data_IF_524377660349
#
_entry.id   IF_524377660349
#
_cell.length_a   1.000
_cell.length_b   1.000
_cell.length_c   1.000
_cell.angle_alpha   90.00
_cell.angle_beta   90.00
_cell.angle_gamma   90.00
#
_symmetry.space_group_name_H-M   'P 1'
#
loop_
_entity.id
_entity.type
_entity.pdbx_description
1 polymer ?
#
# COMPACT_ATOMS: atom_id res chain seq x y z
N UNK A 1 28.20 22.09 29.89
CA UNK A 1 27.93 20.55 29.96
C UNK A 1 28.40 19.72 28.61
N UNK A 2 29.76 19.82 27.86
CA UNK A 2 29.91 19.02 26.08
C UNK A 2 29.68 17.73 26.51
N UNK A 3 28.27 17.33 25.57
CA UNK A 3 28.49 16.11 25.31
C UNK A 3 28.73 15.80 24.48
N UNK A 4 29.60 14.32 24.49
CA UNK A 4 30.51 13.69 23.69
C UNK A 4 29.95 12.70 22.52
N UNK A 5 30.01 13.61 21.01
CA UNK A 5 29.97 12.73 20.19
C UNK A 5 31.21 11.60 19.58
N UNK A 6 31.00 10.41 19.77
CA UNK A 6 32.26 9.15 18.99
C UNK A 6 32.57 9.63 17.69
N UNK A 7 34.08 9.03 18.04
CA UNK A 7 34.89 9.65 16.39
C UNK A 7 35.06 8.29 15.53
N UNK A 8 33.61 7.95 15.28
CA UNK A 8 33.83 6.51 14.53
C UNK A 8 33.79 6.71 12.69
N UNK A 9 33.38 8.26 12.28
CA UNK A 9 32.87 8.28 11.21
C UNK A 9 34.30 8.66 10.31
N UNK A 10 35.05 9.12 10.40
CA UNK A 10 36.31 9.41 9.75
C UNK A 10 37.28 8.89 9.22
N UNK A 11 37.07 7.48 8.84
CA UNK A 11 37.57 6.68 7.88
C UNK A 11 37.08 5.80 6.49
N UNK A 12 36.63 6.78 5.92
CA UNK A 12 36.17 5.99 4.88
C UNK A 12 36.35 6.88 3.32
N UNK A 13 37.02 6.45 2.54
CA UNK A 13 37.64 7.13 1.52
C UNK A 13 36.75 7.59 0.55
N UNK A 14 37.15 8.85 -0.14
CA UNK A 14 35.95 10.20 -0.94
C UNK A 14 35.34 9.78 -1.93
N UNK A 15 35.66 8.11 -2.41
CA UNK A 15 35.04 7.84 -3.58
C UNK A 15 33.56 7.25 -3.17
N UNK A 16 33.84 6.41 -1.75
CA UNK A 16 32.39 5.97 -1.53
C UNK A 16 31.43 6.96 -0.81
N UNK A 17 31.71 8.22 -0.82
CA UNK A 17 30.71 9.09 -0.21
C UNK A 17 29.97 9.55 -1.33
N UNK A 18 31.21 9.68 -2.58
CA UNK A 18 29.95 10.27 -4.19
C UNK A 18 28.84 9.30 -4.62
N UNK A 19 29.21 8.10 -4.21
CA UNK A 19 28.02 6.90 -4.58
C UNK A 19 27.12 6.53 -3.85
N UNK A 20 26.95 7.07 -3.01
CA UNK A 20 26.21 7.05 -1.70
C UNK A 20 25.09 8.43 -2.05
N UNK A 21 25.49 9.20 -2.58
CA UNK A 21 24.58 10.61 -2.36
C UNK A 21 24.46 10.58 -4.29
N UNK A 22 24.62 9.61 -4.91
CA UNK A 22 24.07 9.76 -6.58
C UNK A 22 22.68 8.86 -6.39
N UNK A 23 23.17 7.31 -5.71
CA UNK A 23 21.70 7.01 -5.33
C UNK A 23 20.75 7.59 -4.85
N UNK A 24 20.80 8.39 -3.76
CA UNK A 24 20.05 9.35 -2.89
C UNK A 24 18.89 9.83 -3.72
N UNK A 25 19.85 10.67 -4.49
CA UNK A 25 19.17 11.65 -5.54
C UNK A 25 18.71 10.93 -6.65
N UNK A 26 18.97 9.97 -7.25
CA UNK A 26 18.15 9.28 -8.46
C UNK A 26 17.12 8.69 -8.34
N UNK A 27 16.67 8.26 -6.90
CA UNK A 27 15.11 7.74 -6.93
C UNK A 27 14.07 8.64 -6.40
N UNK A 28 14.65 10.70 -5.93
CA UNK A 28 13.46 11.58 -6.05
C UNK A 28 13.23 11.60 -7.35
N UNK A 29 13.75 12.03 -8.56
CA UNK A 29 13.74 12.38 -9.61
C UNK A 29 12.86 11.09 -11.03
N UNK A 30 12.13 10.47 -10.22
CA UNK A 30 10.84 9.67 -11.51
C UNK A 30 9.69 9.78 -10.75
N UNK A 31 8.91 11.26 -10.76
CA UNK A 31 7.61 11.16 -11.09
C UNK A 31 7.44 12.44 -11.76
N UNK A 32 7.83 12.98 -12.57
CA UNK A 32 7.29 13.81 -13.08
C UNK A 32 5.89 13.26 -15.17
N UNK A 33 5.02 13.69 -14.97
CA UNK A 33 3.75 13.31 -16.01
C UNK A 33 4.53 13.64 -17.22
N UNK A 34 4.51 12.52 -17.87
CA UNK A 34 5.43 12.48 -19.51
C UNK A 34 3.89 12.97 -20.01
N UNK A 35 4.46 14.06 -20.98
CA UNK A 35 3.47 14.44 -21.59
C UNK A 35 3.39 13.48 -23.24
N UNK A 36 1.92 13.31 -23.47
CA UNK A 36 1.56 12.76 -24.50
C UNK A 36 1.99 12.87 -26.10
N UNK A 37 2.77 11.80 -26.63
CA UNK A 37 3.14 11.64 -28.08
C UNK A 37 1.94 11.05 -28.58
N UNK A 38 0.84 11.93 -29.14
CA UNK A 38 0.24 12.02 -29.84
C UNK A 38 0.50 12.56 -31.22
N UNK A 39 0.72 12.17 -32.02
CA UNK A 39 0.89 12.01 -33.49
C UNK A 39 2.67 12.62 -34.00
N UNK A 40 3.48 11.46 -34.36
CA UNK A 40 4.32 11.70 -35.14
C UNK A 40 4.55 10.83 -35.74
N UNK A 41 4.70 11.50 -37.54
CA UNK A 41 5.09 10.31 -38.83
C UNK A 41 5.74 8.99 -39.10
N UNK A 42 5.10 8.10 -39.53
CA UNK A 42 6.50 6.46 -39.53
C UNK A 42 7.11 7.15 -40.94
N UNK A 43 8.05 7.23 -41.04
CA UNK A 43 9.23 7.14 -42.18
C UNK A 43 10.02 5.86 -42.05
N UNK A 44 9.56 5.28 -43.23
CA UNK A 44 10.39 3.91 -43.79
C UNK A 44 11.60 3.88 -44.39
N UNK A 45 12.74 3.12 -43.88
CA UNK A 45 13.95 3.36 -44.92
C UNK A 45 14.67 2.02 -44.75
N UNK A 46 15.41 1.23 -45.31
CA UNK A 46 15.59 -0.08 -45.14
C UNK A 46 16.87 -0.96 -44.27
N UNK A 47 17.10 -1.93 -44.92
CA UNK A 47 18.18 -3.21 -44.23
C UNK A 47 19.26 -3.47 -45.25
N UNK A 48 20.53 -3.92 -44.30
CA UNK A 48 21.32 -4.09 -45.07
C UNK A 48 22.22 -5.04 -43.84
N UNK A 49 22.50 -6.17 -44.30
CA UNK A 49 23.31 -7.68 -43.39
C UNK A 49 24.44 -7.97 -42.84
N UNK A 50 24.71 -8.48 -42.01
CA UNK A 50 25.75 -9.76 -41.68
C UNK A 50 27.14 -9.51 -41.01
N UNK A 51 27.96 -10.21 -40.48
CA UNK A 51 28.03 -11.27 -39.41
C UNK A 51 28.57 -11.65 -38.07
N UNK A 52 28.53 -11.97 -37.05
CA UNK A 52 29.40 -12.70 -35.86
C UNK A 52 30.64 -12.94 -35.53
N UNK A 53 30.99 -13.38 -34.56
CA UNK A 53 31.15 -13.13 -32.89
C UNK A 53 32.51 -12.99 -31.69
N UNK A 54 32.68 -13.51 -30.60
CA UNK A 54 32.11 -13.29 -29.10
C UNK A 54 32.77 -12.84 -28.51
N UNK A 55 31.66 -11.64 -26.85
CA UNK A 55 32.65 -12.95 -26.06
C UNK A 55 31.78 -12.24 -24.41
N UNK A 56 31.03 -13.06 -23.89
CA UNK A 56 30.58 -12.84 -22.60
C UNK A 56 30.95 -11.91 -21.61
N UNK A 57 30.05 -11.21 -20.56
CA UNK A 57 29.37 -11.30 -19.19
C UNK A 57 29.43 -10.30 -18.78
N UNK A 58 27.95 -10.55 -18.24
CA UNK A 58 26.86 -9.63 -17.01
C UNK A 58 26.78 -8.48 -17.21
N UNK A 59 25.43 -8.22 -16.99
CA UNK A 59 24.38 -7.96 -16.46
C UNK A 59 22.86 -8.50 -16.64
N UNK A 60 22.92 -9.53 -16.13
CA UNK A 60 21.29 -10.94 -15.78
C UNK A 60 21.17 -10.10 -14.26
N UNK A 61 20.20 -9.54 -14.31
CA UNK A 61 18.71 -9.19 -13.37
C UNK A 61 17.65 -8.73 -13.44
N UNK A 62 17.24 -8.27 -13.99
CA UNK A 62 15.85 -7.09 -14.03
C UNK A 62 14.70 -7.27 -15.15
N UNK A 63 15.17 -7.82 -16.77
CA UNK A 63 14.34 -8.64 -17.45
C UNK A 63 13.89 -9.73 -17.52
N UNK A 64 14.04 -10.54 -16.98
CA UNK A 64 14.13 -11.96 -16.49
C UNK A 64 12.27 -12.62 -16.15
N UNK A 65 11.42 -12.11 -15.82
CA UNK A 65 10.23 -12.89 -16.08
C UNK A 65 8.83 -12.20 -16.65
N UNK A 66 8.47 -11.54 -17.68
CA UNK A 66 7.13 -12.10 -18.21
C UNK A 66 6.92 -12.02 -19.92
N UNK A 67 7.97 -12.67 -20.41
CA UNK A 67 7.79 -13.25 -21.78
C UNK A 67 6.88 -14.87 -21.76
N UNK A 68 5.32 -14.70 -22.38
CA UNK A 68 4.52 -15.07 -22.23
C UNK A 68 4.03 -16.60 -21.31
N UNK A 69 3.06 -15.91 -20.14
CA UNK A 69 2.30 -16.90 -20.31
C UNK A 69 0.88 -16.63 -20.57
N UNK A 70 -0.04 -16.89 -21.31
CA UNK A 70 -1.34 -16.47 -21.76
C UNK A 70 -2.62 -16.68 -20.85
N UNK A 71 -2.02 -16.40 -19.63
CA UNK A 71 -3.14 -17.47 -18.63
C UNK A 71 -3.39 -16.37 -17.47
N UNK A 72 -4.20 -16.10 -16.81
CA UNK A 72 -4.22 -14.78 -15.50
C UNK A 72 -3.13 -14.88 -14.44
N UNK A 73 -2.82 -13.89 -14.20
CA UNK A 73 -1.37 -13.45 -13.02
C UNK A 73 -1.86 -14.06 -12.06
N UNK A 74 -0.37 -14.50 -11.21
CA UNK A 74 -0.43 -15.08 -9.89
C UNK A 74 -1.43 -14.60 -9.07
N UNK A 75 -1.60 -13.47 -9.12
CA UNK A 75 -2.53 -12.51 -8.29
C UNK A 75 -3.39 -11.73 -9.02
N UNK A 76 -4.75 -12.18 -8.41
CA UNK A 76 -5.77 -11.36 -9.33
C UNK A 76 -6.42 -10.41 -8.22
N UNK A 77 -6.43 -9.49 -8.90
CA UNK A 77 -7.31 -8.17 -8.44
C UNK A 77 -8.91 -8.10 -8.30
N UNK A 78 -9.47 -8.43 -6.89
CA UNK A 78 -10.81 -8.87 -7.07
C UNK A 78 -11.35 -7.70 -6.53
N UNK A 79 -11.03 -6.62 -5.12
CA UNK A 79 -11.75 -5.94 -4.84
C UNK A 79 -10.42 -4.47 -5.32
N UNK A 80 -11.51 -3.43 -5.51
CA UNK A 80 -10.82 -2.09 -5.72
C UNK A 80 -11.78 -1.01 -4.68
N UNK A 81 -11.18 -0.73 -3.85
CA UNK A 81 -11.70 0.20 -3.05
C UNK A 81 -12.11 1.68 -3.61
N UNK A 82 -11.44 2.01 -5.08
CA UNK A 82 -12.02 3.52 -5.69
C UNK A 82 -11.05 4.47 -5.21
N UNK A 83 -10.52 5.52 -6.25
CA UNK A 83 -9.50 6.77 -5.75
C UNK A 83 -10.32 7.51 -5.44
N UNK A 84 -11.78 8.04 -5.27
CA UNK A 84 -12.11 8.83 -4.78
C UNK A 84 -12.19 8.49 -3.28
N UNK A 85 -12.80 7.64 -2.81
CA UNK A 85 -12.29 7.42 -1.04
C UNK A 85 -11.06 7.79 -0.79
N UNK A 86 -9.83 6.74 -1.18
CA UNK A 86 -8.49 6.88 -0.99
C UNK A 86 -8.07 8.63 -1.04
N UNK A 87 -8.59 9.40 -2.30
CA UNK A 87 -8.04 10.79 -2.09
C UNK A 87 -8.69 11.70 -1.29
N UNK A 88 -9.59 11.08 -0.52
CA UNK A 88 -11.03 12.12 0.08
C UNK A 88 -9.73 11.28 1.92
N UNK A 89 -9.79 10.19 1.96
CA UNK A 89 -8.47 10.08 2.77
C UNK A 89 -7.16 10.90 2.98
N UNK A 90 -6.91 10.45 1.86
CA UNK A 90 -5.88 11.78 1.61
C UNK A 90 -5.92 12.98 1.75
N UNK A 91 -6.91 13.83 1.73
CA UNK A 91 -7.06 15.11 1.79
C UNK A 91 -7.63 15.30 3.36
N UNK A 92 -8.20 14.50 3.85
CA UNK A 92 -8.21 14.85 5.07
C UNK A 92 -7.03 14.49 6.34
N UNK A 93 -6.48 13.74 5.68
CA UNK A 93 -4.54 13.51 6.20
C UNK A 93 -4.40 14.71 6.49
N UNK A 94 -4.11 15.76 5.54
CA UNK A 94 -3.43 16.85 5.29
C UNK A 94 -4.34 17.78 6.09
N UNK A 95 -5.30 17.86 6.06
CA UNK A 95 -6.39 18.90 6.83
C UNK A 95 -5.95 18.54 8.14
N UNK A 96 -6.21 17.15 9.01
CA UNK A 96 -5.83 17.12 10.24
C UNK A 96 -4.16 17.41 10.69
N UNK A 97 -3.32 17.41 9.61
CA UNK A 97 -1.94 17.95 10.32
C UNK A 97 -2.14 18.89 10.05
N UNK A 98 -2.40 20.08 9.39
CA UNK A 98 -2.25 21.35 9.04
C UNK A 98 -2.95 21.93 10.37
N UNK A 99 -4.28 21.23 10.44
CA UNK A 99 -5.06 21.75 12.29
C UNK A 99 -3.96 21.70 13.38
N UNK A 100 -3.33 20.43 13.37
CA UNK A 100 -2.13 20.12 14.40
C UNK A 100 -1.45 21.57 14.51
N UNK A 101 -0.59 21.49 12.92
CA UNK A 101 0.39 22.45 12.84
C UNK A 101 0.03 23.73 13.48
N UNK A 102 -1.17 24.21 12.82
CA UNK A 102 -1.58 25.43 13.44
C UNK A 102 -1.99 25.52 14.98
N UNK A 103 -2.38 24.60 15.75
CA UNK A 103 -2.27 24.48 16.92
C UNK A 103 -0.93 24.68 17.64
N UNK A 104 0.46 24.13 17.12
CA UNK A 104 1.51 24.01 17.51
C UNK A 104 2.34 24.74 17.55
N UNK A 105 2.22 26.05 16.28
CA UNK A 105 3.12 27.03 15.61
C UNK A 105 2.21 28.24 15.87
N UNK A 106 1.24 28.09 15.97
CA UNK A 106 0.33 29.60 16.07
C UNK A 106 -0.06 29.73 17.90
N UNK A 107 -0.65 28.72 17.69
CA UNK A 107 -1.52 28.52 19.47
C UNK A 107 -0.78 28.23 20.66
N UNK A 108 -0.03 27.54 20.61
CA UNK A 108 1.43 27.11 21.81
C UNK A 108 2.04 28.28 21.65
N UNK A 109 2.43 28.49 20.88
CA UNK A 109 3.40 30.02 20.92
C UNK A 109 3.19 31.00 21.49
N UNK A 110 1.61 31.40 21.70
CA UNK A 110 0.85 32.54 22.15
C UNK A 110 0.48 31.90 23.50
N UNK A 111 0.00 30.76 23.54
CA UNK A 111 0.16 30.56 24.82
C UNK A 111 1.18 30.27 26.04
N UNK A 112 2.31 30.30 25.50
CA UNK A 112 3.62 30.66 25.94
C UNK A 112 3.75 31.76 26.84
N UNK A 113 4.10 32.89 25.47
CA UNK A 113 4.17 33.87 25.83
C UNK A 113 3.31 34.88 26.82
N UNK A 114 2.14 34.34 27.04
CA UNK A 114 1.34 34.90 28.35
C UNK A 114 1.59 34.10 29.42
N UNK A 115 2.19 34.91 30.59
CA UNK A 115 2.45 33.97 31.50
C UNK A 115 1.81 33.50 32.68
N UNK A 116 0.40 33.93 32.39
CA UNK A 116 -1.07 33.38 32.76
C UNK A 116 -1.35 31.88 32.18
N UNK A 117 -1.28 31.84 31.41
CA UNK A 117 -1.54 31.27 30.52
C UNK A 117 -1.02 29.84 29.64
N UNK A 118 0.67 29.51 30.17
CA UNK A 118 1.40 29.10 29.90
C UNK A 118 1.26 27.19 30.08
N UNK A 119 0.36 26.89 31.49
CA UNK A 119 -0.49 25.67 31.54
C UNK A 119 -1.12 25.19 30.38
N UNK A 120 -2.17 26.17 29.43
CA UNK A 120 -2.70 25.73 28.55
C UNK A 120 -2.00 24.92 27.11
N UNK A 121 -0.61 25.37 26.98
CA UNK A 121 0.26 25.40 26.18
C UNK A 121 0.52 23.60 25.73
N UNK A 122 0.41 22.63 26.82
CA UNK A 122 0.52 21.22 26.62
C UNK A 122 -0.45 21.19 26.28
N UNK A 123 -1.81 21.37 26.93
CA UNK A 123 -3.31 21.04 26.81
C UNK A 123 -4.08 21.33 25.40
N UNK A 124 -3.39 22.20 24.54
CA UNK A 124 -3.15 23.05 23.27
C UNK A 124 -2.69 22.18 22.35
N UNK A 125 -1.45 21.83 22.72
CA UNK A 125 -0.89 20.90 21.62
C UNK A 125 -1.32 19.75 21.76
N UNK A 126 -2.12 18.54 23.24
CA UNK A 126 -2.54 17.58 22.77
C UNK A 126 -3.97 17.67 22.01
N UNK A 127 -4.78 18.76 22.49
CA UNK A 127 -5.96 19.00 21.80
C UNK A 127 -5.39 18.98 19.89
N UNK A 128 -4.78 19.46 20.05
CA UNK A 128 -4.79 19.51 18.71
C UNK A 128 -4.47 18.22 17.51
N UNK A 129 -3.25 17.13 19.05
CA UNK A 129 -3.09 15.78 18.33
C UNK A 129 -4.02 14.85 18.10
N UNK A 130 -5.19 15.19 18.86
CA UNK A 130 -6.71 14.49 18.94
C UNK A 130 -7.53 14.14 17.59
N UNK A 131 -7.61 15.57 16.76
CA UNK A 131 -7.97 14.69 15.24
C UNK A 131 -7.20 13.82 14.62
N UNK A 132 -5.93 14.29 14.76
CA UNK A 132 -4.85 13.80 14.01
C UNK A 132 -4.83 11.94 14.18
N UNK A 133 -4.47 11.61 15.74
CA UNK A 133 -4.57 10.61 16.34
C UNK A 133 -6.09 10.19 15.75
N UNK A 134 -7.15 10.63 15.85
CA UNK A 134 -8.57 9.92 15.79
C UNK A 134 -8.49 9.63 14.25
N UNK A 135 -8.60 10.31 13.11
CA UNK A 135 -7.90 9.95 11.81
C UNK A 135 -7.60 9.00 11.38
N UNK A 136 -5.99 8.85 12.32
CA UNK A 136 -4.56 7.93 12.35
C UNK A 136 -5.54 6.48 12.44
N UNK A 137 -6.17 6.14 13.39
CA UNK A 137 -6.81 5.22 13.93
C UNK A 137 -8.17 4.62 13.31
N UNK A 138 -8.74 5.30 12.59
CA UNK A 138 -10.15 5.25 11.35
C UNK A 138 -9.41 4.64 10.03
N UNK A 139 -8.76 5.39 9.59
CA UNK A 139 -7.96 5.06 8.34
C UNK A 139 -7.39 3.86 7.98
N UNK A 140 -6.88 3.48 9.53
CA UNK A 140 -5.74 2.49 9.47
C UNK A 140 -6.54 1.31 9.10
N UNK A 141 -7.85 1.15 8.70
CA UNK A 141 -9.17 -0.06 8.73
C UNK A 141 -9.30 -0.10 7.10
N UNK A 142 -9.38 1.01 6.53
CA UNK A 142 -9.45 1.23 5.19
C UNK A 142 -8.24 0.17 4.07
N UNK A 143 -9.09 -0.22 3.37
CA UNK A 143 -8.13 -1.60 2.27
C UNK A 143 -8.78 -0.73 0.88
N UNK A 144 -7.51 -0.87 0.26
CA UNK A 144 -7.66 0.09 -1.18
C UNK A 144 -7.83 -1.05 -2.06
N UNK A 145 -7.05 -2.17 -1.84
CA UNK A 145 -7.05 -3.82 -2.60
C UNK A 145 -7.31 -4.64 -1.76
N UNK A 146 -8.18 -5.48 -2.36
CA UNK A 146 -7.74 -7.38 -2.50
C UNK A 146 -6.99 -7.91 -3.44
N UNK A 147 -6.02 -8.67 -3.50
CA UNK A 147 -5.84 -9.49 -4.54
C UNK A 147 -5.94 -10.98 -3.87
N UNK A 148 -6.76 -12.01 -4.83
CA UNK A 148 -6.55 -13.33 -4.33
C UNK A 148 -5.47 -14.11 -5.09
N UNK A 149 -4.54 -14.80 -4.48
CA UNK A 149 -3.66 -15.89 -4.55
C UNK A 149 -4.47 -17.14 -5.65
N UNK A 150 -4.20 -17.46 -6.89
CA UNK A 150 -4.82 -18.78 -7.42
C UNK A 150 -3.54 -19.83 -7.94
N UNK A 151 -4.10 -20.84 -7.41
CA UNK A 151 -3.03 -21.91 -7.50
C UNK A 151 -2.92 -22.17 -8.78
N UNK A 152 -2.12 -23.10 -9.31
CA UNK A 152 -1.48 -22.93 -10.63
C UNK A 152 -2.38 -23.48 -11.48
N UNK A 153 -3.27 -24.41 -10.95
CA UNK A 153 -4.29 -25.25 -11.85
C UNK A 153 -5.18 -24.31 -12.69
N UNK A 154 -5.45 -23.14 -11.21
CA UNK A 154 -6.27 -21.74 -12.03
C UNK A 154 -5.83 -20.92 -12.54
N UNK A 155 -4.63 -20.94 -12.76
CA UNK A 155 -3.78 -19.88 -14.18
C UNK A 155 -3.82 -20.29 -15.42
N UNK A 156 -4.81 -21.61 -15.43
CA UNK A 156 -5.08 -21.99 -16.96
C UNK A 156 -5.53 -20.68 -17.92
N UNK A 157 -6.58 -20.94 -17.27
CA UNK A 157 -7.44 -19.87 -18.22
C UNK A 157 -8.85 -18.43 -17.49
N UNK A 158 -9.01 -17.61 -18.06
CA UNK A 158 -9.96 -16.90 -17.30
C UNK A 158 -11.04 -17.65 -16.75
N UNK A 159 -11.67 -18.47 -17.42
CA UNK A 159 -13.05 -19.44 -16.93
C UNK A 159 -12.17 -20.30 -15.55
N UNK A 160 -11.04 -20.59 -15.32
CA UNK A 160 -10.93 -21.50 -14.97
C UNK A 160 -10.59 -20.81 -13.33
N UNK A 161 -10.20 -19.49 -13.24
CA UNK A 161 -10.19 -18.66 -12.06
C UNK A 161 -11.06 -18.10 -11.63
N UNK A 162 -12.36 -17.86 -12.18
CA UNK A 162 -13.50 -17.66 -12.08
C UNK A 162 -14.04 -18.59 -11.39
N UNK A 163 -13.82 -19.79 -12.05
CA UNK A 163 -14.60 -21.63 -11.28
C UNK A 163 -14.04 -21.17 -9.79
N UNK A 164 -12.60 -21.83 -9.77
CA UNK A 164 -11.89 -21.27 -8.25
C UNK A 164 -12.30 -20.39 -7.56
N UNK A 165 -12.71 -18.97 -8.28
CA UNK A 165 -12.96 -18.29 -7.17
C UNK A 165 -14.48 -18.19 -6.90
N UNK A 166 -16.03 -19.03 -7.32
CA UNK A 166 -16.63 -19.33 -7.27
C UNK A 166 -16.54 -20.23 -5.80
N UNK A 167 -15.86 -21.30 -6.06
CA UNK A 167 -15.45 -22.65 -5.19
C UNK A 167 -14.05 -22.31 -3.85
N UNK A 168 -13.80 -21.42 -3.42
CA UNK A 168 -12.87 -20.81 -2.59
C UNK A 168 -12.43 -22.26 -1.84
N UNK A 169 -11.34 -22.73 -1.82
CA UNK A 169 -10.76 -23.45 -0.36
C UNK A 169 -10.98 -22.22 0.81
N UNK A 170 -11.08 -22.57 2.34
CA UNK A 170 -10.78 -21.81 3.20
C UNK A 170 -9.33 -21.82 3.49
N UNK A 171 -8.18 -22.26 2.63
CA UNK A 171 -7.19 -22.43 2.47
C UNK A 171 -6.55 -21.42 1.64
N UNK A 172 -7.61 -20.66 1.05
CA UNK A 172 -7.34 -19.70 -0.13
C UNK A 172 -6.63 -18.72 0.74
N UNK A 173 -5.37 -17.64 -0.03
CA UNK A 173 -4.32 -16.41 0.34
C UNK A 173 -5.28 -15.17 -0.01
N UNK A 174 -5.81 -14.39 0.58
CA UNK A 174 -6.01 -13.33 0.11
C UNK A 174 -5.04 -12.02 1.06
N UNK A 175 -4.39 -11.15 -0.14
CA UNK A 175 -3.58 -10.32 0.19
C UNK A 175 -4.50 -8.68 0.38
N UNK A 176 -4.56 -8.32 1.39
CA UNK A 176 -5.00 -6.92 1.91
C UNK A 176 -3.96 -6.14 2.07
N UNK A 177 -4.51 -4.86 0.63
CA UNK A 177 -3.51 -3.46 0.55
C UNK A 177 -4.12 -2.82 1.84
N UNK A 178 -3.60 -2.23 2.43
CA UNK A 178 -3.72 -0.94 3.69
C UNK A 178 -2.92 -0.32 3.32
N UNK A 179 -3.32 0.82 4.22
CA UNK A 179 -2.33 2.34 4.26
C UNK A 179 -2.03 2.46 5.41
N UNK A 180 -0.47 2.65 5.61
CA UNK A 180 0.50 3.21 6.61
C UNK A 180 -0.03 4.19 7.14
N UNK A 181 -0.26 5.01 8.74
CA UNK A 181 -0.07 6.23 8.76
C UNK A 181 0.76 7.30 7.72
N UNK A 182 2.03 6.40 7.36
CA UNK A 182 2.52 7.93 6.44
C UNK A 182 2.47 7.40 5.19
N UNK A 183 1.41 6.56 4.26
CA UNK A 183 0.50 6.71 3.04
C UNK A 183 1.11 5.42 2.31
N UNK A 184 2.14 4.80 2.74
CA UNK A 184 3.00 3.62 2.64
C UNK A 184 2.30 2.09 2.55
N UNK A 185 1.94 1.82 1.23
CA UNK A 185 0.66 0.44 1.14
C UNK A 185 1.54 -0.56 1.82
N UNK A 186 0.98 -0.87 2.40
CA UNK A 186 1.21 -2.79 3.84
C UNK A 186 -0.04 -3.38 2.94
N UNK A 187 1.04 -4.74 2.46
CA UNK A 187 0.61 -5.83 2.33
C UNK A 187 0.07 -6.45 3.48
N UNK A 188 -0.79 -7.17 3.27
CA UNK A 188 -1.24 -8.60 4.52
C UNK A 188 -1.60 -9.53 4.07
N UNK A 189 -1.08 -10.45 4.01
CA UNK A 189 -1.49 -11.80 3.77
C UNK A 189 -2.61 -12.45 5.63
N UNK A 190 -3.67 -13.44 4.20
CA UNK A 190 -4.64 -13.85 5.25
C UNK A 190 -5.27 -14.39 4.61
N UNK A 191 -5.81 -15.38 5.11
CA UNK A 191 -6.43 -17.07 4.94
C UNK A 191 -7.79 -16.76 4.83
N UNK A 192 -8.68 -17.10 4.04
CA UNK A 192 -9.79 -16.50 4.14
C UNK A 192 -10.63 -17.31 5.02
N UNK A 193 -10.21 -18.60 5.61
CA UNK A 193 -10.75 -19.40 6.30
C UNK A 193 -10.57 -18.45 8.27
N UNK A 194 -9.32 -17.71 8.08
CA UNK A 194 -9.05 -16.79 9.04
C UNK A 194 -9.75 -15.53 9.32
N UNK A 195 -9.94 -14.98 8.02
CA UNK A 195 -11.25 -13.82 8.00
C UNK A 195 -12.54 -14.39 8.83
N UNK A 196 -13.07 -13.20 9.78
CA UNK A 196 -14.70 -13.33 10.35
C UNK A 196 -15.12 -12.01 10.01
N UNK A 197 -16.87 -12.25 9.89
CA UNK A 197 -17.32 -10.45 9.76
C UNK A 197 -16.68 -9.78 11.33
N UNK A 198 -16.73 -8.39 11.41
CA UNK A 198 -16.29 -8.11 12.63
C UNK A 198 -16.95 -6.37 12.83
N UNK A 199 -17.70 -6.12 13.56
CA UNK A 199 -18.06 -4.26 13.70
C UNK A 199 -17.61 -3.74 14.93
N UNK A 200 -17.03 -2.70 14.46
CA UNK A 200 -16.58 -1.43 15.36
C UNK A 200 -17.02 -0.14 16.11
N UNK A 201 -17.26 -0.30 16.98
CA UNK A 201 -18.63 0.94 16.58
C UNK A 201 -17.74 2.38 16.72
N UNK A 202 -16.56 2.52 16.96
CA UNK A 202 -16.03 4.00 16.12
C UNK A 202 -15.32 4.33 15.05
N UNK A 203 -14.99 2.60 14.65
CA UNK A 203 -14.61 3.00 13.32
C UNK A 203 -15.04 1.68 12.53
N UNK A 204 -15.37 2.06 10.83
CA UNK A 204 -15.54 1.22 9.98
C UNK A 204 -14.99 -0.07 9.95
N UNK A 205 -15.25 -1.10 10.21
CA UNK A 205 -14.55 -2.29 10.22
C UNK A 205 -15.61 -3.73 9.56
N UNK A 206 -15.31 -4.11 8.61
CA UNK A 206 -15.92 -5.21 8.17
C UNK A 206 -15.54 -6.94 8.62
N UNK A 207 -14.33 -6.67 8.05
CA UNK A 207 -13.60 -7.96 8.63
C UNK A 207 -12.42 -7.87 9.51
N UNK A 208 -12.66 -8.58 10.62
CA UNK A 208 -11.16 -9.35 11.51
C UNK A 208 -10.33 -10.86 10.85
N UNK A 209 -9.21 -10.77 10.82
CA UNK A 209 -8.41 -12.11 11.21
C UNK A 209 -8.10 -12.47 12.18
N UNK A 210 -8.51 -13.83 12.79
CA UNK A 210 -8.71 -14.46 13.68
C UNK A 210 -7.30 -14.98 14.17
N UNK A 211 -6.34 -15.23 13.07
CA UNK A 211 -5.09 -15.74 13.18
C UNK A 211 -3.88 -14.50 12.69
N UNK A 212 -3.42 -13.18 13.72
CA UNK A 212 -2.97 -12.40 12.95
C UNK A 212 -0.88 -12.65 12.78
N UNK A 213 -0.51 -12.79 11.89
CA UNK A 213 1.23 -13.30 11.63
C UNK A 213 1.50 -12.54 13.08
N UNK A 214 2.00 -13.25 14.20
CA UNK A 214 2.92 -13.06 14.85
C UNK A 214 4.16 -12.42 14.51
N UNK A 215 4.49 -11.49 14.84
CA UNK A 215 5.48 -10.54 14.54
C UNK A 215 6.44 -10.17 16.18
N UNK A 216 7.79 -9.97 16.04
CA UNK A 216 8.70 -9.71 16.84
C UNK A 216 8.11 -8.27 17.47
N UNK A 217 8.33 -7.83 18.60
CA UNK A 217 7.66 -6.87 19.29
C UNK A 217 7.98 -5.26 18.89
N UNK A 218 9.37 -5.78 18.80
CA UNK A 218 9.80 -4.38 17.67
C UNK A 218 9.79 -4.25 16.00
N UNK A 219 8.46 -4.92 15.43
CA UNK A 219 7.97 -4.91 14.39
C UNK A 219 6.93 -4.47 14.54
N UNK A 220 5.80 -3.47 14.01
CA UNK A 220 4.61 -2.99 13.51
C UNK A 220 3.73 -3.89 13.63
N UNK A 221 3.12 -4.43 14.40
CA UNK A 221 2.12 -5.50 14.15
C UNK A 221 1.23 -5.24 12.66
N UNK A 222 0.96 -6.45 12.23
CA UNK A 222 0.13 -5.98 10.85
C UNK A 222 -1.86 -5.40 11.60
N UNK A 223 -2.25 -4.90 10.65
CA UNK A 223 -3.95 -4.89 11.13
C UNK A 223 -4.50 -5.88 10.89
N UNK A 224 -5.01 -6.24 12.10
CA UNK A 224 -6.39 -7.40 12.22
C UNK A 224 -7.66 -7.08 11.88
N UNK A 225 -7.74 -5.63 11.62
CA UNK A 225 -8.83 -4.99 11.29
C UNK A 225 -8.78 -5.05 10.42
N UNK A 226 -10.13 -4.86 9.13
CA UNK A 226 -10.11 -4.55 7.69
C UNK A 226 -11.64 -3.96 7.78
N UNK A 227 -11.87 -3.22 6.27
CA UNK A 227 -12.96 -2.46 6.06
C UNK A 227 -12.91 -2.41 4.28
N UNK A 228 -13.86 -3.44 3.75
CA UNK A 228 -13.95 -3.63 2.59
C UNK A 228 -15.39 -3.26 2.75
N UNK A 229 -15.89 -2.30 1.50
CA UNK A 229 -17.45 -2.29 1.04
C UNK A 229 -17.92 -3.51 0.36
N UNK A 230 -19.53 -4.04 0.45
CA UNK A 230 -19.74 -5.43 -0.08
C UNK A 230 -20.07 -5.18 -1.74
N UNK A 231 -19.63 -3.86 -2.43
CA UNK A 231 -19.38 -3.64 -3.68
C UNK A 231 -18.03 -3.36 -4.13
N UNK A 232 -17.27 -3.90 -4.90
CA UNK A 232 -16.00 -3.35 -5.35
C UNK A 232 -16.28 -2.37 -6.47
N UNK A 233 -15.53 -0.90 -6.48
CA UNK A 233 -15.93 -0.30 -7.71
C UNK A 233 -15.54 -0.48 -9.18
N UNK A 234 -16.12 0.60 -9.81
CA UNK A 234 -15.45 -0.18 -11.33
C UNK A 234 -14.20 0.80 -11.06
N UNK A 235 -13.07 -0.07 -11.94
CA UNK A 235 -11.94 0.10 -12.46
C UNK A 235 -11.56 -0.01 -13.83
N UNK A 236 -10.15 0.20 -13.90
CA UNK A 236 -9.74 0.29 -15.24
C UNK A 236 -10.02 -1.78 -15.63
N UNK A 237 -10.28 -1.92 -16.33
CA UNK A 237 -10.59 -3.64 -16.73
C UNK A 237 -9.21 -3.64 -17.19
N UNK A 238 -8.53 -4.58 -16.48
CA UNK A 238 -7.49 -5.61 -16.96
C UNK A 238 -7.83 -6.87 -16.83
N UNK A 239 -6.63 -7.66 -17.34
CA UNK A 239 -6.66 -9.05 -17.64
C UNK A 239 -6.42 -9.31 -15.70
N UNK A 240 -5.70 -8.90 -15.33
CA UNK A 240 -6.41 -9.41 -13.83
C UNK A 240 -7.01 -8.98 -12.91
N UNK A 241 -8.02 -8.26 -13.62
CA UNK A 241 -8.95 -7.29 -12.90
C UNK A 241 -10.16 -8.28 -12.42
N UNK A 242 -10.88 -8.84 -11.62
CA UNK A 242 -12.23 -9.51 -11.29
C UNK A 242 -12.97 -8.81 -10.20
N UNK A 243 -13.54 -7.74 -10.68
CA UNK A 243 -14.92 -7.01 -9.33
C UNK A 243 -15.84 -7.92 -9.13
N UNK A 244 -16.47 -9.14 -10.19
CA UNK A 244 -17.46 -9.94 -10.55
C UNK A 244 -17.48 -10.71 -9.44
N UNK A 245 -16.32 -11.27 -8.56
CA UNK A 245 -15.76 -12.13 -7.72
C UNK A 245 -16.07 -11.72 -6.43
N UNK A 246 -15.91 -10.07 -6.00
CA UNK A 246 -16.45 -9.68 -4.20
C UNK A 246 -17.24 -10.12 -4.05
N UNK A 247 -18.50 -10.00 -4.48
CA UNK A 247 -19.51 -9.71 -3.64
C UNK A 247 -19.71 -11.31 -3.27
N UNK A 248 -19.32 -12.12 -3.76
CA UNK A 248 -19.58 -13.61 -3.41
C UNK A 248 -18.34 -14.37 -2.43
N UNK A 249 -17.19 -13.69 -2.77
CA UNK A 249 -16.24 -13.99 -1.24
C UNK A 249 -16.93 -12.82 -0.43
N UNK A 250 -17.11 -11.91 -0.57
CA UNK A 250 -17.91 -11.33 0.71
C UNK A 250 -19.23 -11.94 1.57
N UNK A 251 -19.58 -12.48 0.99
CA UNK A 251 -21.09 -13.22 1.65
C UNK A 251 -20.63 -14.15 2.47
N UNK A 252 -19.55 -14.68 1.75
CA UNK A 252 -18.88 -16.42 1.96
C UNK A 252 -17.99 -16.10 3.64
N UNK A 253 -17.59 -14.62 3.61
CA UNK A 253 -16.67 -14.47 4.44
C UNK A 253 -17.93 -14.24 6.03
N UNK A 254 -19.14 -13.09 5.58
CA UNK A 254 -19.96 -12.97 6.37
C UNK A 254 -20.61 -14.14 6.95
N UNK A 255 -20.65 -15.14 6.01
CA UNK A 255 -21.30 -16.41 6.42
C UNK A 255 -20.62 -17.62 7.40
N UNK A 256 -19.29 -17.18 7.88
CA UNK A 256 -18.61 -17.97 8.19
C UNK A 256 -18.74 -17.83 9.91
N UNK A 257 -19.08 -16.48 10.18
CA UNK A 257 -19.51 -15.69 11.31
C UNK A 257 -20.73 -16.47 12.14
N UNK A 258 -21.90 -16.72 11.01
CA UNK A 258 -22.58 -17.41 11.53
C UNK A 258 -22.89 -18.71 11.50
N UNK A 259 -21.40 -19.72 11.78
CA UNK A 259 -21.13 -21.07 11.83
C UNK A 259 -20.33 -21.73 12.63
N UNK A 260 -20.32 -20.38 13.71
CA UNK A 260 -19.13 -20.37 15.20
C UNK A 260 -20.36 -19.89 16.13
#
# INVERSE_FOLDING_TARGET
>A
MRILLHPTLRALPRSSQRDLRSRIWLRFKTQAPRPSQRNAPKVTGPKITTPEPPTTITSSAESLKTTIRKGPPERILVYYGGTGRAMYLGMLRVTTIFLFGAACFIVAPACWADESQQWMTPLVIIGGAIPMVSFAYVASSYVNFVHLALPAFARKSREMAVHYAKDLPPTATLYMNTMRWNTIPRQTTVRLGDLVADKHPIRPVTFRNTKPVSLPWYRTKPPAQFFTAEQSQPGRQTTAFYPELWPAIYKRIQGQTQRR
#
